data_IF_091928815569
#
_entry.id   IF_091928815569
#
_cell.length_a   1.000
_cell.length_b   1.000
_cell.length_c   1.000
_cell.angle_alpha   90.00
_cell.angle_beta   90.00
_cell.angle_gamma   90.00
#
_symmetry.space_group_name_H-M   'P 1'
#
loop_
_entity.id
_entity.type
_entity.pdbx_description
1 polymer ?
#
# COMPACT_ATOMS: atom_id res chain seq x y z
N UNK A 1 -0.26 0.65 69.61
CA UNK A 1 -1.38 -0.18 68.86
C UNK A 1 -1.46 1.09 67.59
N UNK A 2 -1.69 0.57 66.59
CA UNK A 2 -2.04 1.33 65.70
C UNK A 2 -1.42 0.99 64.11
N UNK A 3 -2.05 -0.32 63.14
CA UNK A 3 -1.58 -0.59 62.08
C UNK A 3 -2.10 0.45 61.08
N UNK A 4 -1.99 0.80 60.33
CA UNK A 4 -2.44 1.48 58.99
C UNK A 4 -1.52 1.10 57.82
N UNK A 5 -2.27 0.04 57.35
CA UNK A 5 -2.23 -0.90 55.96
C UNK A 5 -2.59 0.10 55.04
N UNK A 6 -1.68 0.98 54.27
CA UNK A 6 -1.95 1.73 53.16
C UNK A 6 -1.36 0.68 51.80
N UNK A 7 -2.56 -0.23 51.52
CA UNK A 7 -2.73 -0.99 50.45
C UNK A 7 -3.18 -0.43 49.14
N UNK A 8 -2.08 0.02 48.18
CA UNK A 8 -2.09 0.84 47.27
C UNK A 8 -2.25 -0.14 45.91
N UNK A 9 -3.46 0.24 45.35
CA UNK A 9 -3.86 -0.95 44.39
C UNK A 9 -3.51 -0.44 43.42
N UNK A 10 -2.85 -0.39 42.57
CA UNK A 10 -2.19 -0.59 41.34
C UNK A 10 -2.83 -1.08 40.06
N UNK A 11 -3.80 -1.02 40.02
CA UNK A 11 -4.58 -0.72 38.68
C UNK A 11 -3.82 -1.12 37.26
N UNK A 12 -4.40 -2.68 36.72
CA UNK A 12 -4.72 -2.68 35.73
C UNK A 12 -3.99 -1.76 34.48
N UNK A 13 -2.79 -2.12 34.19
CA UNK A 13 -2.17 -1.10 33.54
C UNK A 13 -2.98 -1.50 32.05
N UNK A 14 -3.12 -0.99 31.20
CA UNK A 14 -3.85 -0.77 29.88
C UNK A 14 -3.33 -1.04 28.70
N UNK A 15 -3.75 -2.59 28.50
CA UNK A 15 -3.21 -3.16 27.31
C UNK A 15 -3.83 -2.27 26.08
N UNK A 16 -3.14 -0.83 25.61
CA UNK A 16 -2.72 -0.30 24.40
C UNK A 16 -2.25 -1.11 23.69
N UNK A 17 -2.83 -2.07 22.65
CA UNK A 17 -1.69 -2.53 21.44
C UNK A 17 -1.11 -1.30 20.50
N UNK A 18 -0.43 -1.10 20.89
CA UNK A 18 0.59 0.15 19.89
C UNK A 18 0.49 -0.67 18.50
N UNK A 19 -0.29 -0.66 17.37
CA UNK A 19 0.01 -1.60 16.31
C UNK A 19 0.48 -0.52 15.44
N UNK A 20 1.74 -0.66 14.85
CA UNK A 20 2.41 -0.78 14.16
C UNK A 20 2.60 -0.89 13.21
N UNK A 21 1.84 -0.20 11.88
CA UNK A 21 1.93 -0.80 10.49
C UNK A 21 2.83 -0.93 9.65
N UNK A 22 3.18 -1.85 8.95
CA UNK A 22 4.36 -1.79 7.93
C UNK A 22 4.01 -0.03 7.17
N UNK A 23 4.90 1.00 6.55
CA UNK A 23 5.25 1.48 6.05
C UNK A 23 6.70 1.43 4.55
N UNK A 24 6.45 1.99 3.77
CA UNK A 24 6.96 1.93 2.52
C UNK A 24 7.61 3.53 2.36
N UNK A 25 9.19 4.04 1.65
CA UNK A 25 8.85 5.29 0.99
C UNK A 25 8.58 4.90 -0.91
N UNK A 26 7.92 4.32 -0.71
CA UNK A 26 7.62 3.94 -2.56
C UNK A 26 6.12 3.54 -2.05
N UNK A 27 5.11 3.38 -3.62
CA UNK A 27 3.73 2.22 -3.23
C UNK A 27 4.40 1.18 -3.02
N UNK A 28 4.11 -0.13 -2.69
CA UNK A 28 4.51 -1.08 -2.96
C UNK A 28 3.18 -2.31 -3.12
N UNK A 29 2.88 -2.47 -4.64
CA UNK A 29 1.71 -3.30 -5.06
C UNK A 29 2.04 -4.48 -5.05
N UNK A 30 1.38 -5.52 -4.30
CA UNK A 30 1.61 -6.92 -4.12
C UNK A 30 0.58 -7.70 -5.00
N UNK A 31 0.25 -7.89 -6.11
CA UNK A 31 -0.33 -8.65 -6.69
C UNK A 31 -0.47 -9.71 -6.25
N UNK A 32 -1.91 -10.90 -6.22
CA UNK A 32 -2.55 -12.10 -5.86
C UNK A 32 -3.20 -12.64 -6.42
N UNK A 33 -3.10 -14.00 -6.74
CA UNK A 33 -4.21 -14.79 -7.43
C UNK A 33 -5.68 -13.98 -7.39
N UNK A 34 -5.74 -13.53 -5.95
CA UNK A 34 -7.52 -13.62 -5.76
C UNK A 34 -7.24 -11.85 -5.09
N UNK A 35 -6.48 -11.13 -4.92
CA UNK A 35 -6.30 -9.59 -3.87
C UNK A 35 -5.04 -9.14 -4.63
N UNK A 36 -5.23 -7.76 -4.78
CA UNK A 36 -4.25 -6.84 -4.67
C UNK A 36 -3.49 -6.22 -3.05
N UNK A 37 -2.59 -6.09 -2.43
CA UNK A 37 -2.35 -5.35 -1.84
C UNK A 37 -1.23 -4.35 -1.71
N UNK A 38 -1.27 -3.16 -1.20
CA UNK A 38 -0.61 -1.65 -1.57
C UNK A 38 -0.55 -1.72 0.14
N UNK A 39 1.05 -0.91 0.14
CA UNK A 39 1.67 -0.74 1.06
C UNK A 39 1.77 1.11 0.48
N UNK A 40 1.74 1.91 0.98
CA UNK A 40 1.36 3.19 1.14
C UNK A 40 2.53 4.37 0.97
N UNK A 41 3.41 4.98 0.85
CA UNK A 41 4.24 5.88 1.43
C UNK A 41 3.22 6.83 2.70
N UNK A 42 3.63 7.37 3.50
CA UNK A 42 3.27 8.33 4.34
C UNK A 42 2.72 9.81 3.55
N UNK A 43 3.98 10.32 2.77
CA UNK A 43 3.51 11.45 1.89
C UNK A 43 4.20 11.22 0.45
N UNK A 44 3.86 11.51 -0.67
CA UNK A 44 4.68 12.02 -1.73
C UNK A 44 5.68 12.34 -1.12
N UNK A 45 7.23 12.07 -2.53
CA UNK A 45 8.25 12.84 -2.50
C UNK A 45 7.98 14.60 -2.95
N UNK A 46 8.78 15.26 -3.03
CA UNK A 46 8.52 16.48 -3.16
C UNK A 46 8.27 17.12 -4.81
N UNK A 47 8.75 15.79 -5.78
CA UNK A 47 8.48 16.53 -7.67
C UNK A 47 8.54 14.51 -7.72
N UNK A 48 9.28 13.80 -7.63
CA UNK A 48 8.31 12.05 -7.61
C UNK A 48 8.08 11.21 -6.28
N UNK A 49 7.30 10.01 -6.78
CA UNK A 49 7.12 8.85 -6.40
C UNK A 49 7.27 7.66 -6.78
N UNK A 50 7.92 6.67 -6.24
CA UNK A 50 7.92 5.46 -6.42
C UNK A 50 7.31 4.21 -6.61
N UNK A 51 6.67 3.48 -7.66
CA UNK A 51 5.91 2.25 -7.50
C UNK A 51 6.46 1.11 -7.89
N UNK A 52 6.57 0.32 -6.39
CA UNK A 52 7.17 -0.70 -6.74
C UNK A 52 6.37 -2.24 -7.08
N UNK A 53 5.96 -2.98 -7.81
CA UNK A 53 5.35 -3.43 -8.60
C UNK A 53 5.56 -5.60 -8.66
N UNK A 54 5.31 -6.23 -7.59
CA UNK A 54 5.47 -7.08 -7.10
C UNK A 54 4.59 -8.10 -7.60
N UNK A 55 4.62 -8.97 -8.75
CA UNK A 55 4.03 -10.17 -9.69
C UNK A 55 4.49 -11.27 -8.18
N UNK A 56 3.02 -11.64 -7.25
CA UNK A 56 3.08 -12.78 -6.37
C UNK A 56 2.20 -13.91 -7.05
N UNK A 57 1.77 -13.75 -8.63
CA UNK A 57 1.04 -14.45 -9.60
C UNK A 57 1.85 -15.79 -10.03
N UNK A 58 1.16 -16.97 -10.59
CA UNK A 58 1.72 -17.81 -11.19
C UNK A 58 1.93 -17.92 -12.70
N UNK A 59 1.36 -16.64 -12.73
CA UNK A 59 1.53 -15.81 -14.50
C UNK A 59 2.05 -14.50 -14.53
N UNK A 60 2.37 -14.70 -16.01
CA UNK A 60 3.04 -13.39 -16.33
C UNK A 60 2.27 -12.17 -16.50
N UNK A 61 2.60 -11.56 -15.24
CA UNK A 61 1.42 -9.98 -15.16
C UNK A 61 1.78 -8.94 -16.06
N UNK A 62 0.38 -8.27 -16.31
CA UNK A 62 0.53 -7.38 -17.16
C UNK A 62 -0.08 -6.06 -16.96
N UNK A 63 0.40 -4.69 -16.69
CA UNK A 63 -0.09 -3.87 -15.26
C UNK A 63 -0.01 -2.07 -15.84
N UNK A 64 -0.90 -1.30 -16.12
CA UNK A 64 -0.89 -0.10 -16.13
C UNK A 64 -0.58 0.64 -15.30
N UNK A 65 0.08 1.90 -15.43
CA UNK A 65 0.06 2.83 -13.90
C UNK A 65 -1.19 4.43 -15.00
N UNK A 66 -1.83 4.80 -14.66
CA UNK A 66 -2.22 5.89 -15.30
C UNK A 66 -2.73 7.32 -14.33
N UNK A 67 -2.73 8.07 -14.80
CA UNK A 67 -3.23 9.23 -13.98
C UNK A 67 -4.89 9.36 -14.01
N UNK A 68 -5.16 10.65 -13.08
CA UNK A 68 -6.64 10.46 -12.65
C UNK A 68 -7.69 10.87 -14.24
N UNK A 69 -6.82 11.74 -15.03
CA UNK A 69 -7.35 11.62 -16.23
C UNK A 69 -8.01 10.60 -17.48
N UNK A 70 -6.86 9.38 -16.81
CA UNK A 70 -6.86 8.42 -17.83
C UNK A 70 -5.61 8.58 -18.64
N UNK A 71 -4.85 9.67 -18.63
CA UNK A 71 -3.57 9.57 -19.17
C UNK A 71 -2.59 8.31 -18.75
N UNK A 72 -1.95 7.48 -19.67
CA UNK A 72 -1.41 6.27 -19.33
C UNK A 72 -0.01 6.88 -19.16
N UNK A 73 0.41 6.54 -18.35
CA UNK A 73 1.93 6.58 -18.01
C UNK A 73 3.05 5.75 -18.04
N UNK A 74 2.49 4.40 -18.11
CA UNK A 74 3.34 3.08 -18.51
C UNK A 74 2.84 2.25 -18.50
N UNK A 75 3.18 1.07 -19.47
CA UNK A 75 2.42 -0.23 -19.54
C UNK A 75 4.32 -0.72 -18.84
N UNK A 76 3.71 -1.90 -18.20
CA UNK A 76 4.37 -2.65 -17.55
C UNK A 76 4.20 -4.16 -17.27
N UNK A 77 4.99 -4.97 -17.57
CA UNK A 77 4.84 -6.71 -17.49
C UNK A 77 6.31 -7.30 -16.35
N UNK A 78 5.93 -8.07 -15.17
CA UNK A 78 6.58 -8.31 -14.65
C UNK A 78 6.17 -9.74 -14.56
N UNK A 79 7.30 -10.77 -14.94
CA UNK A 79 6.96 -12.30 -14.74
C UNK A 79 6.64 -12.65 -13.03
N UNK A 80 5.99 -13.96 -13.11
CA UNK A 80 5.74 -14.64 -11.85
C UNK A 80 7.32 -14.43 -10.52
N UNK A 81 7.04 -14.36 -9.16
CA UNK A 81 7.85 -13.95 -8.39
C UNK A 81 8.49 -12.80 -9.01
N UNK A 82 8.41 -11.92 -9.83
CA UNK A 82 9.78 -10.62 -10.14
C UNK A 82 8.85 -8.94 -9.31
N UNK A 83 9.63 -8.43 -9.58
CA UNK A 83 9.55 -6.90 -9.39
C UNK A 83 9.66 -6.49 -10.22
N UNK A 84 9.01 -4.80 -10.50
CA UNK A 84 9.54 -3.81 -11.35
C UNK A 84 9.21 -2.60 -10.39
N UNK A 85 10.59 -1.58 -10.54
CA UNK A 85 10.26 -0.18 -10.00
C UNK A 85 9.58 0.60 -11.11
N UNK A 86 9.42 1.74 -10.80
CA UNK A 86 8.64 2.82 -11.72
C UNK A 86 8.73 3.86 -11.02
N UNK A 87 9.41 4.84 -11.39
CA UNK A 87 9.30 6.41 -10.79
C UNK A 87 8.06 6.73 -11.90
N UNK A 88 7.44 8.29 -10.97
CA UNK A 88 6.68 8.82 -11.37
C UNK A 88 6.65 10.20 -10.96
N UNK A 89 6.82 10.92 -12.09
CA UNK A 89 6.71 12.54 -11.69
C UNK A 89 5.47 13.01 -11.15
N UNK A 90 5.43 13.72 -10.32
CA UNK A 90 4.40 14.32 -9.65
C UNK A 90 3.80 16.05 -10.76
N UNK A 91 3.44 16.29 -10.93
CA UNK A 91 2.25 17.44 -11.52
C UNK A 91 2.51 18.66 -10.69
N UNK A 92 1.84 17.64 -9.34
CA UNK A 92 1.59 18.79 -8.31
C UNK A 92 1.36 17.70 -7.08
N UNK A 93 1.21 18.01 -5.84
CA UNK A 93 1.05 17.18 -4.71
C UNK A 93 -0.35 16.56 -4.29
N UNK A 94 -1.17 16.66 -4.85
CA UNK A 94 -2.40 16.47 -4.69
C UNK A 94 -2.71 15.36 -6.18
N UNK A 95 -1.67 14.82 -7.12
CA UNK A 95 -2.21 14.16 -7.77
C UNK A 95 -2.19 12.85 -7.62
N UNK A 96 -3.37 12.13 -8.21
CA UNK A 96 -3.62 10.97 -8.09
C UNK A 96 -3.13 9.79 -9.19
N UNK A 97 -2.61 8.80 -8.79
CA UNK A 97 -2.17 7.65 -9.71
C UNK A 97 -3.39 6.40 -9.27
N UNK A 98 -3.65 5.58 -10.46
CA UNK A 98 -3.68 4.10 -10.60
C UNK A 98 -2.78 3.57 -11.35
N UNK A 99 -3.65 1.95 -9.86
CA UNK A 99 -2.65 0.87 -11.13
C UNK A 99 -3.92 0.57 -11.38
N UNK A 100 -3.56 -0.30 -12.49
CA UNK A 100 -5.01 -0.95 -13.73
C UNK A 100 -4.38 -2.25 -13.91
N UNK A 101 -4.63 -3.21 -13.09
CA UNK A 101 -4.55 -4.10 -13.53
C UNK A 101 -5.00 -4.92 -14.90
N UNK A 102 -3.93 -5.12 -16.14
CA UNK A 102 -4.77 -5.75 -17.14
C UNK A 102 -4.75 -7.06 -17.48
N UNK A 103 -3.79 -7.66 -17.14
CA UNK A 103 -3.76 -9.35 -17.07
C UNK A 103 -2.60 -9.72 -16.05
N UNK A 104 -3.30 -10.85 -15.31
CA UNK A 104 -5.05 -10.92 -15.41
C UNK A 104 -5.89 -9.58 -14.46
N UNK A 105 -6.83 -9.52 -15.24
CA UNK A 105 -7.95 -8.90 -14.97
C UNK A 105 -8.34 -8.47 -13.67
N UNK A 106 -8.30 -7.00 -12.87
CA UNK A 106 -8.71 -7.31 -11.57
C UNK A 106 -9.48 -5.67 -11.95
N UNK A 107 -9.53 -5.59 -10.27
CA UNK A 107 -10.39 -3.81 -9.73
C UNK A 107 -9.10 -3.09 -10.22
N UNK A 108 -9.45 -1.69 -11.00
CA UNK A 108 -8.41 -0.70 -10.93
C UNK A 108 -8.05 -0.26 -9.32
N UNK A 109 -7.01 0.08 -9.40
CA UNK A 109 -6.29 0.54 -7.79
C UNK A 109 -5.88 1.98 -7.81
N UNK A 110 -6.42 2.73 -6.93
CA UNK A 110 -6.03 4.22 -6.25
C UNK A 110 -4.88 3.96 -5.42
N UNK A 111 -3.84 4.80 -6.18
CA UNK A 111 -3.01 4.59 -4.99
C UNK A 111 -2.74 5.73 -3.95
N UNK A 112 -3.11 5.73 -2.99
CA UNK A 112 -3.57 6.65 -1.82
C UNK A 112 -2.22 6.77 -0.69
N UNK A 113 -1.88 8.21 -0.74
CA UNK A 113 -0.66 8.47 0.22
C UNK A 113 -1.22 8.54 1.66
N UNK A 114 -0.51 8.19 2.75
CA UNK A 114 -0.44 8.18 4.02
C UNK A 114 -1.48 7.09 4.22
N UNK A 115 -2.28 6.73 3.71
CA UNK A 115 -2.99 5.22 3.55
C UNK A 115 -2.48 4.49 4.48
N UNK A 116 -3.17 3.42 5.54
CA UNK A 116 -2.41 2.24 5.85
C UNK A 116 -2.49 1.29 5.10
N UNK A 117 -2.10 0.09 5.51
CA UNK A 117 -1.66 -1.08 4.24
C UNK A 117 -3.08 -1.31 3.87
N UNK A 118 -3.52 -1.45 2.33
CA UNK A 118 -5.19 -1.95 2.16
C UNK A 118 -4.91 -3.17 1.08
N UNK A 119 -5.80 -3.79 1.05
CA UNK A 119 -6.73 -4.82 0.39
C UNK A 119 -7.10 -5.07 -0.97
N UNK A 120 -7.23 -4.98 -2.02
CA UNK A 120 -8.65 -4.70 -2.77
C UNK A 120 -9.07 -6.48 -3.46
N UNK A 121 -10.59 -6.59 -2.56
CA UNK A 121 -10.47 -8.24 -2.88
C UNK A 121 -11.27 -8.39 -4.37
N UNK A 122 -10.87 -9.88 -4.91
CA UNK A 122 -12.21 -9.78 -6.27
C UNK A 122 -13.42 -9.19 -6.25
N UNK A 123 -13.87 -9.02 -8.05
CA UNK A 123 -15.24 -8.59 -7.94
C UNK A 123 -15.58 -9.66 -7.96
N UNK A 124 -16.51 -10.03 -7.20
CA UNK A 124 -17.72 -11.24 -6.29
C UNK A 124 -18.75 -11.07 -7.97
#
# INVERSE_FOLDING_TARGET
MWKFSFILLITIGSLVKAHAYERSDAFIVRVFEKRIKVLAPKKYSDQKTSVIIENKTLVKGIFELTRKSGKRIKYISVNPGKFKAVELNLLNKRETFYFVPVSPPFQKVELVPGSRPYEIPPKG
#
